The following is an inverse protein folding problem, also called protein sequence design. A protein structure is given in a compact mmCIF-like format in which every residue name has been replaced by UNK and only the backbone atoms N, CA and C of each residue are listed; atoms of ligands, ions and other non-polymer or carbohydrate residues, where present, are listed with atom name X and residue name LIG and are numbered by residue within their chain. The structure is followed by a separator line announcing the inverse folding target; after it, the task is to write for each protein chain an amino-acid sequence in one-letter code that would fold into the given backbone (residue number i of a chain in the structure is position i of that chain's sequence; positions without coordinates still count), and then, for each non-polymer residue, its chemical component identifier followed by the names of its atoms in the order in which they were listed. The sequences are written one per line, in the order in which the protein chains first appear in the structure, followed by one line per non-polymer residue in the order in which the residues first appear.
data_IF_212515461869
#
_entry.id   IF_212515461869
#
_cell.length_a   1.000
_cell.length_b   1.000
_cell.length_c   1.000
_cell.angle_alpha   90.00
_cell.angle_beta   90.00
_cell.angle_gamma   90.00
#
_symmetry.space_group_name_H-M   'P 1'
#
loop_
_entity.id
_entity.type
_entity.pdbx_description
1 polymer ?
#
# COMPACT_ATOMS: atom_id res chain seq x y z
N UNK A 1 -15.40 -6.67 22.27
CA UNK A 1 -14.43 -6.35 22.66
C UNK A 1 -13.38 -7.10 21.37
N UNK A 2 -13.68 -6.13 19.87
CA UNK A 2 -13.10 -6.70 18.58
C UNK A 2 -11.39 -6.16 19.29
N UNK A 3 -10.48 -7.93 18.55
CA UNK A 3 -9.22 -7.61 18.77
C UNK A 3 -8.82 -6.62 17.47
N UNK A 4 -8.25 -5.51 17.55
CA UNK A 4 -8.10 -4.55 16.77
C UNK A 4 -6.46 -4.96 15.50
N UNK A 5 -6.53 -6.35 15.39
CA UNK A 5 -5.09 -6.66 15.32
C UNK A 5 -5.11 -7.73 13.63
N UNK A 6 -6.75 -7.88 13.24
CA UNK A 6 -6.20 -8.87 12.34
C UNK A 6 -6.73 -7.57 11.00
N UNK A 7 -5.60 -7.39 10.51
CA UNK A 7 -5.33 -6.76 9.07
C UNK A 7 -5.88 -7.72 8.19
N UNK A 8 -7.39 -7.36 7.12
CA UNK A 8 -7.41 -8.76 6.42
C UNK A 8 -6.18 -8.15 5.19
N UNK A 9 -5.76 -9.38 5.08
CA UNK A 9 -4.58 -9.57 3.99
C UNK A 9 -4.91 -9.96 2.99
N UNK A 10 -5.90 -10.75 3.34
CA UNK A 10 -6.32 -12.15 2.33
C UNK A 10 -6.78 -11.91 0.95
N UNK A 11 -7.55 -10.50 0.59
CA UNK A 11 -8.08 -9.91 -0.99
C UNK A 11 -6.75 -9.78 -1.38
N UNK A 12 -5.89 -9.33 -0.79
CA UNK A 12 -4.51 -8.69 -1.43
C UNK A 12 -3.72 -10.33 -2.06
N UNK A 13 -2.87 -10.96 -1.14
CA UNK A 13 -2.64 -11.94 -0.80
C UNK A 13 -2.84 -13.45 -2.04
N UNK A 14 -4.07 -13.38 -1.94
CA UNK A 14 -4.85 -14.59 -2.78
C UNK A 14 -4.88 -13.69 -4.75
N UNK A 15 -4.33 -12.37 -4.89
CA UNK A 15 -4.21 -12.18 -5.92
C UNK A 15 -2.81 -12.04 -6.53
N UNK A 16 -1.88 -12.39 -5.55
CA UNK A 16 -0.45 -12.22 -5.83
C UNK A 16 0.53 -13.84 -5.99
N UNK A 17 1.50 -13.49 -6.64
CA UNK A 17 2.31 -14.44 -7.31
C UNK A 17 3.31 -14.06 -5.50
N UNK A 18 3.88 -15.18 -5.01
CA UNK A 18 4.86 -15.97 -4.14
C UNK A 18 6.20 -15.11 -4.67
N UNK A 19 6.63 -13.99 -3.46
CA UNK A 19 7.73 -12.59 -3.48
C UNK A 19 7.55 -11.89 -4.64
N UNK A 20 6.35 -11.64 -4.66
CA UNK A 20 5.97 -10.04 -5.38
C UNK A 20 5.88 -8.98 -4.71
N UNK A 21 6.41 -7.91 -5.25
CA UNK A 21 7.31 -6.74 -5.25
C UNK A 21 5.68 -5.56 -4.55
N UNK A 22 5.42 -5.58 -3.18
CA UNK A 22 4.57 -4.53 -2.60
C UNK A 22 5.05 -3.21 -2.57
N UNK A 23 4.31 -2.29 -2.51
CA UNK A 23 4.45 -0.45 -2.37
C UNK A 23 3.35 -0.75 -0.83
N UNK A 24 3.71 -0.17 0.20
CA UNK A 24 3.10 0.21 1.42
C UNK A 24 2.90 1.47 1.47
N UNK A 25 1.98 2.13 1.97
CA UNK A 25 2.23 3.75 2.01
C UNK A 25 1.21 4.29 3.38
N UNK A 26 2.23 4.67 4.61
CA UNK A 26 1.36 5.02 5.66
C UNK A 26 1.03 4.18 6.43
N UNK A 27 1.75 3.03 6.69
CA UNK A 27 1.89 2.01 7.70
C UNK A 27 2.56 2.53 8.89
N UNK A 28 2.32 1.62 9.94
CA UNK A 28 3.40 1.68 11.45
C UNK A 28 4.38 0.87 11.26
N UNK A 29 4.62 -0.17 10.08
CA UNK A 29 5.34 -1.09 10.58
C UNK A 29 4.65 -2.49 10.24
N UNK A 30 3.79 -3.03 11.24
CA UNK A 30 2.55 -4.23 11.32
C UNK A 30 2.64 -4.35 9.88
N UNK A 31 2.05 -4.10 8.91
CA UNK A 31 1.35 -4.62 7.79
C UNK A 31 3.10 -4.92 6.49
N UNK A 32 4.13 -3.97 7.31
CA UNK A 32 5.17 -4.17 6.25
C UNK A 32 5.73 -5.75 6.72
N UNK A 33 5.51 -5.74 8.50
CA UNK A 33 5.94 -7.10 8.64
C UNK A 33 5.43 -8.46 8.17
N UNK A 34 3.95 -8.35 8.34
CA UNK A 34 3.21 -9.23 8.24
C UNK A 34 3.23 -9.45 6.49
N UNK A 35 3.52 -8.73 5.70
CA UNK A 35 3.82 -8.96 3.83
C UNK A 35 5.58 -9.78 3.74
N UNK A 36 5.77 -9.24 4.80
CA UNK A 36 7.20 -9.86 4.57
C UNK A 36 7.16 -11.07 5.37
N UNK A 37 6.79 -11.47 6.36
CA UNK A 37 6.57 -12.77 6.80
C UNK A 37 5.69 -13.73 5.74
N UNK A 38 4.77 -13.05 5.29
CA UNK A 38 4.01 -13.87 3.79
C UNK A 38 5.00 -14.03 2.88
N UNK A 39 6.13 -14.00 2.43
CA UNK A 39 7.04 -14.28 1.80
C UNK A 39 7.45 -13.03 0.62
N UNK A 40 6.61 -11.73 0.90
CA UNK A 40 6.71 -10.41 0.09
C UNK A 40 8.06 -9.84 -0.24
N UNK A 41 8.52 -9.24 -1.24
CA UNK A 41 9.36 -8.14 -0.96
C UNK A 41 8.67 -6.82 -0.70
N UNK A 42 9.23 -6.05 0.11
CA UNK A 42 8.46 -5.20 0.59
C UNK A 42 8.91 -3.65 0.36
N UNK A 43 8.89 -2.76 -0.15
CA UNK A 43 8.72 -1.12 -0.13
C UNK A 43 8.04 -0.50 0.75
N UNK A 44 8.55 0.48 1.56
CA UNK A 44 7.29 1.30 2.10
C UNK A 44 7.72 2.77 2.38
N UNK A 45 6.50 3.47 2.28
CA UNK A 45 7.08 5.34 2.15
C UNK A 45 6.31 5.37 3.40
N UNK A 46 6.56 6.63 3.83
CA UNK A 46 6.21 7.95 5.00
C UNK A 46 6.24 9.53 4.74
N UNK A 47 4.92 9.93 4.86
CA UNK A 47 4.94 11.29 4.82
C UNK A 47 6.37 12.05 5.81
N UNK A 48 6.56 11.91 6.77
CA UNK A 48 7.03 12.43 7.66
C UNK A 48 8.46 10.96 8.24
N UNK A 49 9.58 11.92 8.99
CA UNK A 49 10.83 10.87 8.92
C UNK A 49 10.76 10.71 9.96
N UNK A 50 9.81 10.91 11.50
CA UNK A 50 9.09 10.31 12.75
C UNK A 50 8.84 8.77 12.34
N UNK A 51 7.61 9.26 11.41
CA UNK A 51 6.67 7.94 11.11
C UNK A 51 7.76 7.01 10.46
N UNK A 52 8.21 7.14 9.39
CA UNK A 52 9.22 6.67 8.66
C UNK A 52 10.41 5.19 9.54
N UNK A 53 10.79 6.33 10.60
CA UNK A 53 11.58 5.43 11.55
C UNK A 53 10.88 4.26 12.26
N UNK A 54 10.16 5.01 12.46
CA UNK A 54 9.06 3.69 13.56
C UNK A 54 8.39 2.97 12.72
N UNK A 55 8.14 3.03 11.43
CA UNK A 55 7.58 2.08 10.53
C UNK A 55 8.62 0.71 10.02
N UNK A 56 10.45 1.82 9.91
CA UNK A 56 10.92 0.86 9.57
C UNK A 56 11.37 0.05 11.03
N UNK A 57 11.39 0.80 12.17
CA UNK A 57 11.93 -0.12 13.11
C UNK A 57 10.90 -1.07 13.92
N UNK A 58 9.99 -1.19 13.37
CA UNK A 58 8.75 -2.11 13.76
C UNK A 58 8.54 -3.44 12.61
N UNK A 59 8.85 -2.88 10.95
CA UNK A 59 8.01 -3.66 10.47
C UNK A 59 9.39 -4.21 10.06
N UNK A 60 10.84 -3.96 9.99
CA UNK A 60 12.02 -4.56 9.88
C UNK A 60 12.50 -4.38 8.04
N UNK A 61 12.22 -3.51 7.51
CA UNK A 61 12.33 -3.07 6.15
C UNK A 61 12.83 -1.38 6.33
N UNK A 62 13.71 -1.04 4.89
CA UNK A 62 13.88 0.53 4.85
C UNK A 62 12.32 0.78 4.31
N UNK A 63 11.94 2.28 5.20
CA UNK A 63 10.84 2.95 4.85
C UNK A 63 11.17 4.82 4.48
N UNK A 64 10.76 5.02 3.37
CA UNK A 64 11.46 6.12 2.97
C UNK A 64 9.91 7.34 3.52
N UNK A 65 10.58 8.01 3.86
CA UNK A 65 10.20 9.68 4.18
C UNK A 65 9.93 10.24 3.27
N UNK A 66 8.99 9.76 2.25
CA UNK A 66 8.52 10.36 1.38
C UNK A 66 6.89 10.82 1.25
N UNK A 67 6.00 11.29 0.40
CA UNK A 67 4.73 11.05 0.30
C UNK A 67 4.39 10.04 -0.49
N UNK A 68 3.62 9.34 -0.62
CA UNK A 68 3.11 8.62 -1.76
C UNK A 68 2.96 9.03 -3.25
N UNK A 69 2.36 10.20 -3.50
CA UNK A 69 2.34 10.88 -4.40
C UNK A 69 3.25 11.33 -5.24
N UNK A 70 4.55 11.45 -4.36
CA UNK A 70 5.75 12.03 -4.81
C UNK A 70 7.10 10.57 -5.24
N UNK A 71 6.53 9.29 -4.71
CA UNK A 71 7.29 8.15 -4.86
C UNK A 71 7.78 8.24 -6.11
N UNK A 72 9.18 7.75 -6.33
CA UNK A 72 9.20 7.00 -7.81
C UNK A 72 9.90 5.64 -7.42
N UNK A 73 9.64 4.63 -8.79
CA UNK A 73 10.25 3.05 -8.62
C UNK A 73 10.55 3.12 -10.20
N UNK A 74 11.75 2.96 -10.73
CA UNK A 74 12.42 1.98 -12.13
C UNK A 74 11.41 1.04 -12.74
N UNK A 75 11.29 0.13 -11.82
CA UNK A 75 10.08 -1.12 -11.81
C UNK A 75 9.04 -0.53 -11.06
N UNK A 76 7.52 -1.35 -11.82
CA UNK A 76 6.81 -1.09 -11.42
C UNK A 76 6.29 -2.38 -10.47
N UNK A 77 5.58 -2.23 -9.07
CA UNK A 77 5.50 -3.01 -8.09
C UNK A 77 4.12 -3.68 -8.79
N UNK A 78 4.03 -5.36 -8.27
CA UNK A 78 3.35 -6.17 -8.59
C UNK A 78 2.21 -6.21 -7.45
N UNK A 79 2.06 -4.87 -6.67
CA UNK A 79 0.42 -4.84 -6.10
C UNK A 79 1.16 -3.31 -5.01
N UNK A 80 -0.10 -3.07 -4.20
CA UNK A 80 -0.17 -2.13 -3.15
C UNK A 80 -1.09 -2.22 -1.84
N UNK A 81 -0.52 -1.70 -1.23
CA UNK A 81 -1.28 -1.17 0.23
C UNK A 81 -1.30 0.38 0.53
N UNK A 82 -2.47 1.20 0.67
CA UNK A 82 -2.49 2.72 0.93
C UNK A 82 -3.42 2.33 2.07
N UNK A 83 -2.83 2.69 3.61
CA UNK A 83 -3.25 3.03 4.78
C UNK A 83 -3.51 4.47 4.79
N UNK A 84 -4.73 4.60 5.50
CA UNK A 84 -5.08 6.48 5.66
C UNK A 84 -6.32 6.81 5.32
N UNK A 85 -6.57 8.03 5.40
CA UNK A 85 -7.60 9.11 4.84
C UNK A 85 -7.48 9.69 3.93
N UNK A 86 -8.34 10.77 3.49
CA UNK A 86 -8.75 11.43 2.22
C UNK A 86 -7.57 12.26 1.97
N UNK A 87 -6.64 12.80 2.63
CA UNK A 87 -5.38 12.74 2.56
C UNK A 87 -4.80 12.91 0.77
N UNK A 88 -4.70 13.62 0.21
CA UNK A 88 -4.32 13.62 -1.46
C UNK A 88 -4.38 12.32 -1.87
N UNK A 89 -5.78 11.47 -1.94
CA UNK A 89 -6.13 10.56 -2.51
C UNK A 89 -5.91 10.70 -3.80
N UNK A 90 -6.65 11.45 -4.93
CA UNK A 90 -6.81 11.49 -5.69
C UNK A 90 -5.43 11.70 -6.74
N UNK A 91 -4.43 12.46 -5.75
CA UNK A 91 -2.65 12.36 -6.19
C UNK A 91 -2.08 11.34 -6.32
N UNK A 92 -2.36 10.00 -4.76
CA UNK A 92 -1.92 9.15 -4.25
C UNK A 92 -2.34 8.29 -5.93
N UNK A 93 -3.34 7.68 -6.30
CA UNK A 93 -4.42 7.14 -6.46
C UNK A 93 -3.26 7.47 -8.19
N UNK A 94 -3.31 8.64 -8.76
CA UNK A 94 -2.66 9.19 -10.09
C UNK A 94 -1.47 8.88 -10.00
N UNK A 95 -0.46 8.53 -8.79
CA UNK A 95 0.80 8.39 -8.81
C UNK A 95 1.17 6.99 -8.62
N UNK A 96 0.26 6.29 -8.12
CA UNK A 96 0.07 4.31 -7.99
C UNK A 96 -0.36 3.93 -9.37
N UNK A 97 -1.18 4.57 -10.62
CA UNK A 97 -0.76 4.25 -11.79
C UNK A 97 0.50 3.97 -12.75
N UNK A 98 1.06 5.20 -11.99
CA UNK A 98 2.66 5.06 -12.95
C UNK A 98 3.87 3.84 -12.01
N UNK A 99 3.35 3.81 -11.23
CA UNK A 99 4.07 2.75 -10.05
C UNK A 99 3.71 1.39 -10.05
N UNK A 100 2.12 1.28 -10.25
CA UNK A 100 1.82 -0.46 -10.52
C UNK A 100 2.00 -0.76 -11.74
N UNK A 101 2.19 -2.46 -11.82
CA UNK A 101 1.97 -2.60 -12.96
C UNK A 101 0.49 -2.89 -13.27
N UNK A 102 -0.27 -2.89 -14.43
CA UNK A 102 -1.17 -3.34 -14.95
C UNK A 102 -2.04 -4.15 -14.30
N UNK A 103 -3.29 -4.14 -14.04
CA UNK A 103 -4.47 -5.04 -13.65
C UNK A 103 -4.10 -5.20 -11.75
N UNK A 104 -2.62 -4.27 -11.44
CA UNK A 104 -1.75 -4.65 -10.14
C UNK A 104 -2.67 -4.33 -8.61
N UNK A 105 -3.56 -5.33 -8.07
CA UNK A 105 -4.04 -5.17 -7.08
C UNK A 105 -3.68 -3.73 -6.24
N UNK A 106 -4.71 -2.81 -5.52
CA UNK A 106 -4.18 -1.98 -4.39
C UNK A 106 -5.08 -2.40 -3.06
N UNK A 107 -4.91 -2.50 -1.91
CA UNK A 107 -5.37 -2.85 -1.20
C UNK A 107 -5.48 -1.08 -0.43
N UNK A 108 -6.98 -0.85 -0.14
CA UNK A 108 -7.05 0.27 0.56
C UNK A 108 -7.40 0.05 2.19
N UNK A 109 -6.85 0.50 2.86
CA UNK A 109 -6.96 0.19 4.30
C UNK A 109 -7.82 1.78 5.01
N UNK A 110 -8.90 1.78 5.60
CA UNK A 110 -9.23 2.74 6.28
C UNK A 110 -10.81 3.42 5.32
N UNK A 111 -11.63 4.73 5.70
CA UNK A 111 -12.90 4.98 5.10
C UNK A 111 -11.92 5.99 3.79
N UNK A 112 -12.15 5.01 1.90
CA UNK A 112 -11.55 5.91 1.23
C UNK A 112 -13.33 7.50 0.96
N UNK A 113 -12.47 8.61 0.36
CA UNK A 113 -13.33 9.22 0.27
C UNK A 113 -14.40 9.28 -0.75
N UNK A 114 -15.90 9.78 -1.02
CA UNK A 114 -16.63 8.98 -2.47
C UNK A 114 -16.11 9.59 -3.70
N UNK A 115 -16.01 8.42 -4.10
CA UNK A 115 -16.09 8.36 -5.50
C UNK A 115 -14.13 7.68 -5.68
N UNK A 116 -13.95 7.16 -6.76
CA UNK A 116 -12.58 6.67 -7.41
C UNK A 116 -12.53 7.53 -8.53
N UNK A 117 -11.29 7.90 -9.93
CA UNK A 117 -11.49 8.00 -10.58
C UNK A 117 -11.71 7.32 -11.60
N UNK A 118 -12.28 7.89 -12.83
CA UNK A 118 -12.70 6.78 -13.41
C UNK A 118 -11.46 6.06 -14.30
N UNK A 119 -10.36 5.70 -13.86
CA UNK A 119 -9.37 4.58 -14.31
C UNK A 119 -9.39 4.03 -13.54
N UNK A 120 -9.95 3.72 -12.36
CA UNK A 120 -9.94 2.85 -11.06
C UNK A 120 -11.56 2.40 -10.97
N UNK A 121 -11.34 0.89 -10.56
CA UNK A 121 -12.80 0.27 -11.00
C UNK A 121 -12.39 -0.80 -9.12
N UNK A 122 -13.46 -1.00 -8.54
CA UNK A 122 -13.24 -1.59 -6.97
C UNK A 122 -13.76 -2.71 -7.12
N UNK A 123 -13.38 -3.74 -6.30
CA UNK A 123 -13.94 -5.19 -6.59
C UNK A 123 -13.86 -4.97 -5.01
N UNK A 124 -14.57 -5.39 -3.62
CA UNK A 124 -14.60 -5.08 -2.25
C UNK A 124 -13.54 -4.12 -1.86
N UNK A 125 -12.30 -4.64 -1.39
CA UNK A 125 -11.41 -4.07 -0.65
C UNK A 125 -10.69 -3.47 -1.52
N UNK A 126 -10.42 -3.91 -2.90
CA UNK A 126 -9.06 -3.81 -3.98
C UNK A 126 -9.55 -3.28 -4.71
N UNK A 127 -8.60 -2.25 -5.11
CA UNK A 127 -8.82 -1.03 -6.45
C UNK A 127 -7.88 -1.77 -7.40
N UNK A 128 -8.07 -2.16 -8.93
CA UNK A 128 -7.32 -1.89 -9.91
C UNK A 128 -7.62 -0.87 -10.79
N UNK A 129 -6.37 -0.72 -11.41
CA UNK A 129 -6.28 0.35 -12.76
C UNK A 129 -6.35 -0.80 -14.04
N UNK A 130 -6.90 -0.06 -14.96
CA UNK A 130 -6.69 -0.29 -16.93
C UNK A 130 -5.26 0.15 -17.24
#
# INVERSE_FOLDING_TARGET
MTHPNQIELAPLLDRLTPGAHILISGDDGHLCHALREAGMVVSACCDAIPAAMTASARGGVPVRAVPLHRMSSIVPFDGACRIGGEHHWHADLRALRALLKAGAPLLVLGTPPAGEPPEWHREGAILFHD
#
